data_IF_712752746027
#
_entry.id   IF_712752746027
#
_cell.length_a   1.000
_cell.length_b   1.000
_cell.length_c   1.000
_cell.angle_alpha   90.00
_cell.angle_beta   90.00
_cell.angle_gamma   90.00
#
_symmetry.space_group_name_H-M   'P 1'
#
loop_
_entity.id
_entity.type
_entity.pdbx_description
1 polymer ?
#
# COMPACT_ATOMS: atom_id res chain seq x y z
N UNK A 1 -34.72 -48.19 -5.53
CA UNK A 1 -33.42 -48.00 -5.33
C UNK A 1 -32.72 -46.32 -4.13
N UNK A 2 -32.84 -46.45 -3.00
CA UNK A 2 -32.47 -45.93 -1.95
C UNK A 2 -31.88 -46.39 -1.14
N UNK A 3 -30.73 -45.68 -0.49
CA UNK A 3 -29.40 -46.16 0.53
C UNK A 3 -29.79 -45.19 1.56
N UNK A 4 -30.37 -45.23 1.98
CA UNK A 4 -29.93 -45.56 4.09
C UNK A 4 -29.73 -44.41 4.51
N UNK A 5 -30.36 -44.24 5.47
CA UNK A 5 -30.50 -43.43 7.02
C UNK A 5 -29.78 -44.16 7.97
N UNK A 6 -28.34 -43.89 8.54
CA UNK A 6 -28.00 -44.97 9.38
C UNK A 6 -27.45 -43.90 10.30
N UNK A 7 -28.37 -43.88 11.81
CA UNK A 7 -27.89 -43.25 13.15
C UNK A 7 -26.73 -43.96 13.71
N UNK A 8 -25.93 -43.57 13.82
CA UNK A 8 -25.37 -43.98 14.71
C UNK A 8 -25.26 -43.78 16.34
N UNK A 9 -25.81 -43.99 17.60
CA UNK A 9 -25.10 -43.69 18.83
C UNK A 9 -23.89 -44.20 19.11
N UNK A 10 -22.84 -43.90 19.41
CA UNK A 10 -21.45 -44.17 20.18
C UNK A 10 -20.75 -42.85 20.73
N UNK A 11 -21.11 -42.42 21.97
CA UNK A 11 -20.05 -41.94 22.62
C UNK A 11 -18.19 -42.54 22.82
N UNK A 12 -17.48 -41.00 22.55
CA UNK A 12 -15.88 -41.66 22.76
C UNK A 12 -14.89 -40.45 21.98
N UNK A 13 -14.63 -39.38 23.08
CA UNK A 13 -13.51 -38.24 22.78
C UNK A 13 -13.19 -38.12 21.52
N UNK A 14 -12.83 -36.44 22.08
CA UNK A 14 -12.41 -35.20 20.45
C UNK A 14 -11.03 -35.86 20.00
N UNK A 15 -9.90 -36.17 19.18
CA UNK A 15 -8.93 -36.78 18.61
C UNK A 15 -8.75 -35.77 17.25
N UNK A 16 -7.80 -35.13 16.83
CA UNK A 16 -7.47 -34.01 15.74
C UNK A 16 -8.59 -32.92 15.45
N UNK A 17 -8.00 -31.98 15.60
CA UNK A 17 -8.25 -30.75 15.00
C UNK A 17 -7.90 -30.71 13.57
N UNK A 18 -9.05 -30.74 12.53
CA UNK A 18 -8.66 -30.87 11.19
C UNK A 18 -8.51 -29.10 10.69
N UNK A 19 -7.29 -28.71 10.13
CA UNK A 19 -7.60 -27.39 9.67
C UNK A 19 -7.99 -27.81 7.81
N UNK A 20 -9.28 -27.62 7.78
CA UNK A 20 -9.48 -27.23 6.54
C UNK A 20 -9.79 -25.92 5.68
N UNK A 21 -8.47 -26.06 4.39
CA UNK A 21 -8.29 -24.81 3.80
C UNK A 21 -9.19 -24.76 3.09
N UNK A 22 -10.48 -24.47 2.71
CA UNK A 22 -11.49 -24.00 1.66
C UNK A 22 -11.34 -23.03 0.82
N UNK A 23 -10.87 -23.48 -0.30
CA UNK A 23 -10.85 -21.97 -1.32
C UNK A 23 -10.29 -21.48 -1.24
N UNK A 24 -9.30 -20.71 -2.16
CA UNK A 24 -8.27 -19.74 -2.17
C UNK A 24 -9.08 -18.54 -3.11
N UNK A 25 -9.75 -17.39 -2.94
CA UNK A 25 -10.16 -16.59 -3.55
C UNK A 25 -9.27 -15.18 -3.36
N UNK A 26 -8.96 -14.51 -3.62
CA UNK A 26 -7.62 -13.40 -3.60
C UNK A 26 -8.29 -12.20 -3.07
N UNK A 27 -9.75 -11.82 -3.44
CA UNK A 27 -9.98 -11.42 -2.49
C UNK A 27 -10.98 -11.39 -1.05
N UNK A 28 -11.23 -12.62 -0.80
CA UNK A 28 -11.93 -12.93 0.71
C UNK A 28 -11.41 -14.14 1.35
N UNK A 29 -10.22 -14.15 2.02
CA UNK A 29 -10.23 -15.09 2.50
C UNK A 29 -10.80 -15.00 4.27
N UNK A 30 -11.63 -15.78 4.20
CA UNK A 30 -12.28 -16.84 5.40
C UNK A 30 -11.86 -17.77 6.12
N UNK A 31 -10.85 -17.86 7.29
CA UNK A 31 -10.47 -18.63 7.61
C UNK A 31 -11.54 -18.85 8.96
N UNK A 32 -12.11 -19.80 9.03
CA UNK A 32 -13.14 -20.64 9.20
C UNK A 32 -12.56 -21.49 10.72
N UNK A 33 -12.39 -20.99 12.17
CA UNK A 33 -12.38 -21.69 13.02
C UNK A 33 -13.33 -22.46 13.49
N UNK A 34 -13.99 -23.95 12.82
CA UNK A 34 -15.06 -24.33 13.86
C UNK A 34 -14.33 -24.94 15.24
N UNK A 35 -14.88 -23.72 16.18
CA UNK A 35 -15.09 -24.58 17.25
C UNK A 35 -16.77 -24.12 18.04
N UNK A 36 -17.18 -25.60 18.38
CA UNK A 36 -18.80 -26.05 18.58
C UNK A 36 -19.54 -25.31 18.67
N UNK A 37 -20.30 -25.54 18.19
CA UNK A 37 -21.71 -24.85 18.22
C UNK A 37 -21.92 -23.48 18.65
N UNK A 38 -21.24 -22.47 18.10
CA UNK A 38 -21.37 -20.54 18.24
C UNK A 38 -20.23 -20.76 16.86
N UNK A 39 -20.86 -19.99 16.02
CA UNK A 39 -20.20 -19.39 15.19
C UNK A 39 -20.08 -17.99 15.14
N UNK A 40 -19.01 -17.54 16.31
CA UNK A 40 -18.65 -16.68 15.99
C UNK A 40 -17.68 -16.12 15.19
N UNK A 41 -17.56 -15.22 14.51
CA UNK A 41 -17.31 -14.43 13.27
C UNK A 41 -16.30 -13.61 13.90
N UNK A 42 -14.97 -14.14 14.41
CA UNK A 42 -14.05 -13.10 14.02
C UNK A 42 -13.79 -13.20 12.49
N UNK A 43 -14.30 -11.98 12.37
CA UNK A 43 -13.71 -11.05 11.00
C UNK A 43 -12.29 -10.68 11.42
N UNK A 44 -11.52 -11.70 11.08
CA UNK A 44 -9.85 -11.33 11.02
C UNK A 44 -9.77 -10.81 9.65
N UNK A 45 -10.13 -9.53 9.71
CA UNK A 45 -10.21 -8.52 8.21
C UNK A 45 -8.59 -8.50 8.21
N UNK A 46 -7.39 -9.26 7.51
CA UNK A 46 -6.12 -8.85 6.70
C UNK A 46 -6.68 -7.51 5.86
N UNK A 47 -7.03 -6.75 7.31
CA UNK A 47 -7.18 -5.49 6.05
C UNK A 47 -5.53 -5.31 5.24
N UNK A 48 -5.30 -5.80 3.87
CA UNK A 48 -4.40 -5.15 2.97
C UNK A 48 -4.02 -3.61 3.68
N UNK A 49 -3.09 -3.30 4.67
CA UNK A 49 -3.37 -2.20 4.48
C UNK A 49 -1.86 -1.58 3.37
N UNK A 50 -2.67 -0.65 3.24
CA UNK A 50 -1.82 0.41 1.95
C UNK A 50 -0.30 0.27 2.94
N UNK A 51 0.60 0.61 1.63
CA UNK A 51 2.13 0.80 1.37
C UNK A 51 2.05 2.34 1.21
N UNK A 52 3.43 2.33 2.22
CA UNK A 52 3.72 3.76 2.10
C UNK A 52 5.44 3.92 1.35
N UNK A 53 5.62 4.86 0.36
CA UNK A 53 6.54 4.94 0.05
C UNK A 53 7.25 6.43 0.51
N UNK A 54 8.05 6.22 1.61
CA UNK A 54 8.55 6.95 2.04
C UNK A 54 9.98 7.56 1.83
N UNK A 55 10.47 8.66 0.97
CA UNK A 55 11.35 9.42 0.06
C UNK A 55 11.87 10.36 1.21
N UNK A 56 12.86 10.13 1.17
CA UNK A 56 14.25 11.66 1.52
C UNK A 56 15.22 12.01 0.44
N UNK A 57 14.74 12.98 0.12
CA UNK A 57 15.93 14.03 -1.11
C UNK A 57 16.53 15.06 -0.58
N UNK A 58 18.13 14.51 -0.02
CA UNK A 58 19.00 16.10 -0.27
C UNK A 58 19.47 17.12 -1.49
N UNK A 59 18.82 18.30 -1.06
CA UNK A 59 18.83 18.91 -2.17
C UNK A 59 20.26 19.79 -2.23
N UNK A 60 20.37 20.55 -3.37
CA UNK A 60 21.56 21.32 -3.83
C UNK A 60 20.74 22.57 -2.72
N UNK A 61 22.01 23.57 -2.20
CA UNK A 61 21.73 25.30 -2.00
C UNK A 61 20.88 25.53 -2.67
N UNK A 62 19.72 26.40 -2.13
CA UNK A 62 18.80 27.08 -3.23
C UNK A 62 18.14 26.12 -4.19
N UNK A 63 18.65 24.96 -4.44
CA UNK A 63 17.38 24.50 -4.93
C UNK A 63 16.14 24.04 -4.92
N UNK A 64 15.85 23.76 -3.38
CA UNK A 64 14.42 23.54 -3.02
C UNK A 64 13.03 24.70 -3.84
N UNK A 65 13.14 25.92 -3.83
CA UNK A 65 12.15 26.11 -4.72
C UNK A 65 11.76 25.88 -5.85
N UNK A 66 12.72 25.31 -6.99
CA UNK A 66 13.27 24.95 -8.54
C UNK A 66 12.42 23.59 -8.68
N UNK A 67 12.69 22.73 -7.09
CA UNK A 67 11.99 21.25 -6.84
C UNK A 67 10.75 21.28 -6.81
N UNK A 68 10.47 22.16 -6.05
CA UNK A 68 9.21 22.36 -5.46
C UNK A 68 7.92 22.38 -6.48
N UNK A 69 8.25 23.35 -7.20
CA UNK A 69 7.47 23.82 -8.90
C UNK A 69 7.47 22.84 -9.66
N UNK A 70 8.68 21.91 -9.92
CA UNK A 70 8.65 20.97 -10.58
C UNK A 70 7.01 20.08 -10.18
N UNK A 71 7.46 19.45 -8.77
CA UNK A 71 6.68 18.68 -8.35
C UNK A 71 5.23 18.89 -8.28
N UNK A 72 5.07 20.59 -8.18
CA UNK A 72 3.80 21.15 -8.03
C UNK A 72 3.25 21.07 -9.53
N UNK A 73 3.81 21.00 -10.50
CA UNK A 73 2.92 21.54 -11.74
C UNK A 73 3.19 20.03 -12.58
N UNK A 74 3.87 19.07 -12.61
CA UNK A 74 4.11 18.00 -13.06
C UNK A 74 4.16 16.83 -12.46
N UNK A 75 4.66 16.45 -11.48
CA UNK A 75 4.87 15.46 -10.83
C UNK A 75 4.12 14.75 -9.80
N UNK A 76 3.29 15.69 -9.42
CA UNK A 76 2.19 15.50 -8.40
C UNK A 76 0.50 14.95 -9.44
N UNK A 77 -0.03 16.45 -10.12
CA UNK A 77 -0.93 15.64 -10.76
C UNK A 77 -0.77 13.88 -11.90
N UNK A 78 0.81 14.00 -12.59
CA UNK A 78 0.93 13.17 -12.85
C UNK A 78 0.88 11.83 -12.15
N UNK A 79 1.44 11.40 -10.84
CA UNK A 79 1.16 10.22 -9.90
C UNK A 79 -0.57 10.11 -9.91
N UNK A 80 -1.08 11.18 -9.80
CA UNK A 80 -2.91 11.15 -8.94
C UNK A 80 -3.34 10.64 -10.59
N UNK A 81 -3.17 10.76 -11.92
CA UNK A 81 -3.84 10.08 -13.06
C UNK A 81 -3.09 8.72 -12.87
N UNK A 82 -2.06 8.16 -12.02
CA UNK A 82 -1.70 6.56 -11.89
C UNK A 82 -2.44 6.07 -10.97
N UNK A 83 -3.26 6.73 -9.97
CA UNK A 83 -3.63 6.20 -8.67
C UNK A 83 -2.74 6.24 -7.72
N UNK A 84 -1.32 7.12 -7.64
CA UNK A 84 -1.15 7.40 -6.58
C UNK A 84 -1.53 8.28 -5.89
N UNK A 85 -1.32 8.53 -4.44
CA UNK A 85 -1.69 9.59 -3.61
C UNK A 85 -0.75 10.35 -2.61
N UNK A 86 -0.51 11.19 -2.24
CA UNK A 86 0.09 11.82 -1.74
C UNK A 86 -0.41 11.54 -0.27
N UNK A 87 0.71 11.28 0.67
CA UNK A 87 0.16 10.90 2.36
C UNK A 87 0.74 11.87 2.95
N UNK A 88 1.89 12.59 2.70
CA UNK A 88 2.60 13.81 3.32
C UNK A 88 3.81 14.22 2.11
N UNK A 89 3.99 15.45 2.45
CA UNK A 89 5.27 16.55 1.74
C UNK A 89 5.95 17.14 2.61
N UNK A 90 7.12 17.28 2.85
CA UNK A 90 7.76 18.38 4.25
C UNK A 90 9.05 18.44 3.66
N UNK A 91 8.86 19.84 4.23
CA UNK A 91 10.73 20.37 3.75
C UNK A 91 10.90 20.57 5.12
N UNK A 92 12.88 20.38 5.55
CA UNK A 92 13.38 20.90 6.37
C UNK A 92 13.71 22.44 6.59
N UNK A 93 12.91 22.90 8.31
CA UNK A 93 13.29 24.38 8.35
C UNK A 93 14.58 24.12 9.66
N UNK A 94 14.12 23.16 10.16
CA UNK A 94 15.43 23.33 11.63
C UNK A 94 15.95 21.58 11.45
N UNK A 95 17.46 21.90 11.54
CA UNK A 95 18.13 20.08 11.41
C UNK A 95 19.20 20.26 10.07
N UNK A 96 18.74 18.98 9.43
CA UNK A 96 19.65 19.18 8.33
C UNK A 96 18.76 19.80 7.09
N UNK A 97 19.44 20.67 6.62
CA UNK A 97 18.68 21.59 5.49
C UNK A 97 18.90 21.31 4.55
N UNK A 98 18.09 21.67 2.79
CA UNK A 98 18.09 21.76 2.03
C UNK A 98 17.33 20.32 1.72
N UNK A 99 16.35 19.38 2.45
CA UNK A 99 15.84 18.31 2.69
C UNK A 99 14.44 18.44 2.33
N UNK A 100 14.14 17.44 1.50
CA UNK A 100 12.54 17.06 1.18
C UNK A 100 12.29 16.06 1.71
N UNK A 101 11.20 15.41 2.28
CA UNK A 101 10.80 14.10 2.69
C UNK A 101 9.18 14.36 2.13
N UNK A 102 8.77 12.99 1.39
CA UNK A 102 7.50 12.87 0.80
C UNK A 102 6.99 11.34 1.07
N UNK A 103 5.95 11.49 1.17
CA UNK A 103 5.33 10.20 1.53
C UNK A 103 4.09 9.91 0.43
N UNK A 104 4.59 8.99 -0.40
CA UNK A 104 2.76 8.29 -1.22
C UNK A 104 2.74 7.11 -1.10
N UNK A 105 1.28 7.06 -0.89
CA UNK A 105 0.33 5.97 -0.80
C UNK A 105 -0.01 5.30 -1.95
N UNK A 106 0.03 3.60 -1.42
CA UNK A 106 -0.47 2.78 -2.85
C UNK A 106 -0.82 1.67 -2.42
N UNK A 107 -1.62 1.18 -2.96
CA UNK A 107 -2.84 0.07 -2.62
C UNK A 107 -1.99 -1.11 -2.05
N UNK A 108 -0.92 -1.86 -2.83
CA UNK A 108 -0.01 -3.03 -2.55
C UNK A 108 1.23 -2.54 -3.33
N UNK A 109 2.41 -4.26 -3.26
CA UNK A 109 3.33 -4.05 -3.87
C UNK A 109 2.68 -4.09 -5.54
N UNK A 110 2.02 -4.63 -6.13
CA UNK A 110 1.89 -4.88 -7.47
C UNK A 110 1.41 -3.30 -8.14
N UNK A 111 0.52 -2.62 -7.02
CA UNK A 111 0.18 -1.53 -7.78
C UNK A 111 1.17 -0.26 -7.73
N UNK A 112 2.24 -0.45 -6.63
CA UNK A 112 3.50 0.09 -6.74
C UNK A 112 4.60 0.21 -7.75
N UNK A 113 4.55 -1.27 -8.42
CA UNK A 113 5.41 -1.41 -9.60
C UNK A 113 4.80 -0.90 -11.22
N UNK A 114 3.53 -1.11 -10.95
CA UNK A 114 2.79 -0.60 -12.11
C UNK A 114 2.96 0.50 -12.08
N UNK A 115 2.37 1.68 -11.30
CA UNK A 115 2.68 3.00 -10.79
C UNK A 115 4.03 3.34 -11.06
N UNK A 116 4.76 3.13 -10.57
CA UNK A 116 6.74 3.14 -10.33
C UNK A 116 6.69 3.49 -12.30
N UNK A 117 6.34 2.27 -12.50
CA UNK A 117 6.53 1.69 -14.51
C UNK A 117 6.20 3.08 -15.24
N UNK A 118 5.18 3.15 -14.79
CA UNK A 118 3.71 3.57 -15.71
C UNK A 118 4.32 5.22 -15.66
N UNK A 119 4.95 6.15 -14.99
CA UNK A 119 5.44 6.87 -14.09
C UNK A 119 6.68 7.44 -15.00
N UNK A 120 7.40 6.70 -14.94
CA UNK A 120 8.58 6.49 -15.65
C UNK A 120 9.00 6.92 -16.74
N UNK A 121 7.71 6.13 -17.44
CA UNK A 121 7.60 5.73 -18.90
C UNK A 121 6.38 7.00 -19.81
N UNK A 122 6.01 8.04 -18.55
CA UNK A 122 5.24 8.84 -19.43
C UNK A 122 5.63 10.06 -19.80
N UNK A 123 5.78 10.66 -21.01
CA UNK A 123 6.54 11.60 -21.64
C UNK A 123 6.71 12.71 -21.01
N UNK A 124 5.48 12.97 -20.13
CA UNK A 124 5.35 14.45 -19.21
C UNK A 124 6.54 14.01 -18.01
N UNK A 125 6.98 12.97 -17.38
CA UNK A 125 8.43 12.89 -16.54
C UNK A 125 8.88 12.78 -17.26
N UNK A 126 9.34 12.59 -18.67
CA UNK A 126 10.98 12.40 -19.47
C UNK A 126 11.28 13.80 -20.15
N UNK A 127 10.25 14.52 -20.46
CA UNK A 127 10.33 15.71 -21.02
C UNK A 127 10.20 16.98 -20.27
N UNK A 128 9.09 17.03 -19.03
CA UNK A 128 8.91 18.07 -18.54
C UNK A 128 9.77 18.06 -17.36
N UNK A 129 9.39 17.07 -16.51
CA UNK A 129 9.99 16.82 -15.21
C UNK A 129 11.15 16.73 -14.72
N UNK A 130 11.93 15.78 -15.64
CA UNK A 130 13.54 15.00 -15.22
C UNK A 130 14.23 16.44 -15.87
N UNK A 131 14.29 17.30 -16.76
CA UNK A 131 15.19 18.41 -17.48
C UNK A 131 14.95 19.38 -15.90
N UNK A 132 13.89 20.07 -15.30
CA UNK A 132 13.78 20.55 -14.39
C UNK A 132 15.01 20.27 -13.02
N UNK A 133 14.68 19.16 -12.80
CA UNK A 133 15.06 18.36 -11.27
C UNK A 133 16.83 17.56 -11.50
N UNK A 134 16.81 17.38 -12.93
CA UNK A 134 18.40 16.54 -12.70
C UNK A 134 19.20 17.38 -12.69
N UNK A 135 19.91 17.04 -11.87
CA UNK A 135 20.97 17.87 -11.21
C UNK A 135 21.28 18.53 -9.52
N UNK A 136 19.53 18.59 -9.11
CA UNK A 136 19.53 19.22 -8.30
C UNK A 136 19.53 18.22 -6.80
N UNK A 137 19.46 16.84 -7.13
CA UNK A 137 19.19 15.89 -5.87
C UNK A 137 20.69 15.24 -5.71
N UNK A 138 21.60 15.48 -4.42
CA UNK A 138 22.71 15.17 -4.12
C UNK A 138 22.33 13.45 -3.48
N UNK A 139 21.77 13.09 -2.88
CA UNK A 139 21.38 12.19 -2.35
C UNK A 139 20.19 12.01 -1.94
N UNK A 140 19.71 10.39 -2.60
CA UNK A 140 18.27 9.47 -2.28
C UNK A 140 18.30 8.58 -1.26
N UNK A 141 17.17 8.90 -0.77
CA UNK A 141 17.00 7.15 -0.07
C UNK A 141 15.01 7.02 0.28
N UNK A 142 14.63 5.68 -0.68
CA UNK A 142 13.67 5.30 -0.88
C UNK A 142 12.82 4.31 0.71
N UNK A 143 12.58 4.45 1.03
CA UNK A 143 11.78 3.23 1.99
C UNK A 143 10.32 2.84 1.99
N UNK A 144 9.85 1.85 1.62
CA UNK A 144 8.10 1.43 1.74
C UNK A 144 8.24 0.66 3.19
N UNK A 145 7.40 1.44 3.73
CA UNK A 145 6.82 1.42 4.83
C UNK A 145 4.96 0.81 4.98
N UNK A 146 5.11 0.11 6.26
CA UNK A 146 3.47 -0.41 6.84
C UNK A 146 2.48 0.59 7.90
N UNK A 147 2.00 1.22 7.69
CA UNK A 147 1.37 2.03 8.70
C UNK A 147 0.96 0.43 9.80
N UNK A 148 0.59 1.29 10.76
CA UNK A 148 0.60 0.64 12.27
C UNK A 148 -1.21 0.79 12.54
N UNK A 149 -1.45 -0.27 13.01
CA UNK A 149 -2.16 -0.72 13.63
C UNK A 149 -3.70 0.50 13.85
N UNK A 150 -3.08 1.17 14.37
CA UNK A 150 -3.84 2.54 15.20
C UNK A 150 -3.76 3.58 14.54
N UNK A 151 -2.84 3.28 13.33
CA UNK A 151 -2.73 4.68 12.09
C UNK A 151 -4.03 5.14 11.20
N UNK A 152 -4.35 6.13 11.44
CA UNK A 152 -5.88 6.47 10.88
C UNK A 152 -5.41 6.47 9.54
N UNK A 153 -5.25 6.53 8.03
CA UNK A 153 -4.86 7.40 6.97
C UNK A 153 -5.83 8.54 6.91
N UNK A 154 -5.35 9.72 6.72
CA UNK A 154 -6.72 10.52 5.81
C UNK A 154 -6.81 10.26 4.39
N UNK A 155 -5.73 9.23 3.76
CA UNK A 155 -5.45 9.15 2.44
C UNK A 155 -6.76 8.27 2.38
N UNK A 156 -7.92 9.30 1.33
CA UNK A 156 -8.98 7.85 0.85
C UNK A 156 -8.23 6.68 0.28
N UNK A 157 -9.55 5.50 0.57
CA UNK A 157 -9.13 4.42 0.29
C UNK A 157 -8.31 4.58 -1.25
N UNK A 158 -7.87 3.76 -1.16
CA UNK A 158 -7.36 3.64 -3.05
C UNK A 158 -7.99 2.06 -3.48
N UNK A 159 -8.69 2.31 -4.27
CA UNK A 159 -9.96 1.33 -5.34
C UNK A 159 -9.39 0.52 -5.73
N UNK A 160 -9.73 -0.35 -6.74
CA UNK A 160 -8.86 -1.19 -7.58
C UNK A 160 -9.44 -0.47 -9.45
N UNK A 161 -10.37 0.32 -9.53
CA UNK A 161 -11.12 0.78 -10.44
C UNK A 161 -10.22 2.19 -10.71
N UNK A 162 -9.12 2.85 -10.33
CA UNK A 162 -8.71 3.61 -10.93
C UNK A 162 -7.43 3.76 -11.63
#
# INVERSE_FOLDING_TARGET
MDPGTKIWSGSKKPSICGIFLLNYDANNSRVIFCMNDSFSYSHFSWRFSMIYDMRTYDLNPGALQTYMDAVREVALPLREDYGVKLAGWYYTDIGKLNRVVHIWAYRDYTHFDQARQAVRSDPRWVNDYLPRVKGLVVRQQDQIMLASDFFESRVPALSEDA
#
